data_IF_070437683193
#
_entry.id   IF_070437683193
#
_cell.length_a   1.000
_cell.length_b   1.000
_cell.length_c   1.000
_cell.angle_alpha   90.00
_cell.angle_beta   90.00
_cell.angle_gamma   90.00
#
_symmetry.space_group_name_H-M   'P 1'
#
loop_
_entity.id
_entity.type
_entity.pdbx_description
1 polymer ?
#
# COMPACT_ATOMS: atom_id res chain seq x y z
N UNK A 1 -10.36 59.01 -0.01
CA UNK A 1 -10.09 57.57 -0.23
C UNK A 1 -10.19 56.50 1.29
N UNK A 2 -11.04 55.88 1.27
CA UNK A 2 -11.03 55.31 2.55
C UNK A 2 -10.24 53.80 2.47
N UNK A 3 -9.31 53.39 3.45
CA UNK A 3 -8.55 52.24 3.75
C UNK A 3 -8.94 51.27 4.73
N UNK A 4 -10.42 50.82 4.05
CA UNK A 4 -10.40 49.61 5.09
C UNK A 4 -10.75 48.38 4.44
N UNK A 5 -8.77 47.91 4.67
CA UNK A 5 -8.45 46.38 4.44
C UNK A 5 -9.42 45.39 5.70
N UNK A 6 -11.15 45.18 5.15
CA UNK A 6 -11.60 43.63 5.57
C UNK A 6 -10.74 42.31 5.18
N UNK A 7 -9.87 42.38 6.39
CA UNK A 7 -9.24 41.01 6.96
C UNK A 7 -11.00 39.97 6.48
N UNK A 8 -11.11 39.67 5.79
CA UNK A 8 -11.90 38.46 5.86
C UNK A 8 -11.24 36.85 6.62
N UNK A 9 -11.98 37.27 7.46
CA UNK A 9 -11.82 35.82 8.79
C UNK A 9 -12.66 34.81 7.13
N UNK A 10 -12.30 33.61 6.91
CA UNK A 10 -12.57 32.76 6.20
C UNK A 10 -13.30 32.28 7.84
N UNK A 11 -14.69 32.20 7.17
CA UNK A 11 -15.80 31.52 8.33
C UNK A 11 -15.15 30.15 8.08
N UNK A 12 -14.50 29.17 8.38
CA UNK A 12 -14.03 27.77 8.28
C UNK A 12 -15.33 27.23 8.42
N UNK A 13 -15.83 26.15 7.48
CA UNK A 13 -17.10 25.22 7.72
C UNK A 13 -17.51 24.68 8.81
N UNK A 14 -18.60 24.10 9.48
CA UNK A 14 -18.73 23.08 10.45
C UNK A 14 -17.91 21.79 10.20
N UNK A 15 -17.87 21.36 9.16
CA UNK A 15 -17.06 20.11 8.57
C UNK A 15 -15.72 20.38 8.74
N UNK A 16 -15.14 21.23 7.70
CA UNK A 16 -13.83 21.48 8.42
C UNK A 16 -13.39 21.78 9.32
N UNK A 17 -14.22 22.39 10.45
CA UNK A 17 -14.30 21.90 11.93
C UNK A 17 -13.84 20.89 12.52
N UNK A 18 -15.08 20.04 12.21
CA UNK A 18 -14.75 18.99 13.26
C UNK A 18 -13.52 17.81 11.74
N UNK A 19 -12.92 18.01 10.70
CA UNK A 19 -11.79 17.32 10.14
C UNK A 19 -10.25 17.80 10.95
N UNK A 20 -10.69 19.07 11.55
CA UNK A 20 -9.16 19.77 11.73
C UNK A 20 -9.37 19.02 13.47
N UNK A 21 -10.96 18.36 14.19
CA UNK A 21 -10.40 18.15 15.42
C UNK A 21 -9.88 16.63 15.25
N UNK A 22 -10.40 15.54 14.63
CA UNK A 22 -10.15 14.44 14.20
C UNK A 22 -9.16 13.94 13.99
N UNK A 23 -8.17 15.32 13.45
CA UNK A 23 -6.79 15.52 12.92
C UNK A 23 -6.06 15.28 14.29
N UNK A 24 -6.27 16.36 14.81
CA UNK A 24 -5.99 17.16 16.25
C UNK A 24 -5.79 15.51 16.91
N UNK A 25 -7.19 14.66 17.27
CA UNK A 25 -7.52 14.03 18.52
C UNK A 25 -6.68 12.62 17.71
N UNK A 26 -6.40 12.60 16.34
CA UNK A 26 -5.54 11.56 16.09
C UNK A 26 -4.51 11.29 16.25
N UNK A 27 -3.72 12.85 16.31
CA UNK A 27 -2.74 12.80 16.20
C UNK A 27 -2.10 12.97 18.31
N UNK A 28 -2.65 13.02 19.10
CA UNK A 28 -2.56 12.07 20.47
C UNK A 28 -2.26 10.89 20.92
N UNK A 29 -3.13 10.24 19.89
CA UNK A 29 -2.67 8.75 19.89
C UNK A 29 -1.86 8.19 19.28
N UNK A 30 -1.27 9.17 17.98
CA UNK A 30 -0.39 8.51 17.24
C UNK A 30 1.30 8.91 18.27
N UNK A 31 1.03 10.09 19.11
CA UNK A 31 2.03 10.30 19.81
C UNK A 31 2.13 9.22 20.64
N UNK A 32 1.33 8.69 21.32
CA UNK A 32 1.41 7.45 22.03
C UNK A 32 1.34 5.83 21.26
N UNK A 33 1.81 5.81 19.79
CA UNK A 33 1.79 4.48 18.97
C UNK A 33 0.82 3.68 19.24
N UNK A 34 -0.20 3.78 19.59
CA UNK A 34 -1.78 4.38 19.39
C UNK A 34 -2.65 3.61 18.06
N UNK A 35 -2.96 2.42 17.33
CA UNK A 35 -3.59 2.52 16.11
C UNK A 35 -5.26 3.01 16.29
N UNK A 36 -5.16 3.98 15.58
CA UNK A 36 -6.95 4.56 15.68
C UNK A 36 -7.79 4.41 14.55
N UNK A 37 -8.82 4.59 14.45
CA UNK A 37 -9.62 4.66 13.26
C UNK A 37 -9.62 5.33 11.81
N UNK A 38 -10.22 5.53 10.88
CA UNK A 38 -10.06 6.23 9.64
C UNK A 38 -10.70 8.13 10.64
N UNK A 39 -10.15 8.71 9.87
CA UNK A 39 -10.61 10.04 10.00
C UNK A 39 -11.89 10.39 9.38
N UNK A 40 -12.59 9.71 8.93
CA UNK A 40 -14.03 9.77 8.57
C UNK A 40 -15.21 9.20 9.64
N UNK A 41 -14.59 8.08 10.30
CA UNK A 41 -15.03 7.54 11.49
C UNK A 41 -14.58 8.49 12.51
N UNK A 42 -13.75 9.19 12.96
CA UNK A 42 -13.14 9.87 13.82
C UNK A 42 -14.23 11.15 14.03
N UNK A 43 -14.70 11.83 12.97
CA UNK A 43 -15.31 12.91 12.47
C UNK A 43 -16.87 12.23 12.90
N UNK A 44 -17.20 11.06 12.36
CA UNK A 44 -18.84 10.66 12.95
C UNK A 44 -18.75 10.48 14.43
N UNK A 45 -17.99 10.29 14.93
CA UNK A 45 -17.95 10.01 16.51
C UNK A 45 -17.72 11.18 17.03
N UNK A 46 -16.98 12.15 16.88
CA UNK A 46 -16.98 13.95 16.83
C UNK A 46 -18.17 14.08 17.02
N UNK A 47 -19.11 14.20 16.12
CA UNK A 47 -20.26 14.80 15.15
C UNK A 47 -21.36 14.65 16.75
N UNK A 48 -21.70 13.09 16.99
CA UNK A 48 -22.63 12.32 17.67
C UNK A 48 -22.11 12.59 19.10
N UNK A 49 -21.06 13.34 20.07
CA UNK A 49 -20.64 13.68 21.22
C UNK A 49 -21.09 15.01 21.04
N UNK A 50 -20.93 16.19 19.91
CA UNK A 50 -21.61 17.37 19.71
C UNK A 50 -23.05 17.52 19.62
N UNK A 51 -23.62 16.16 19.52
CA UNK A 51 -25.18 16.05 19.19
C UNK A 51 -25.68 15.92 20.54
N UNK A 52 -24.88 14.92 21.31
CA UNK A 52 -25.17 14.80 22.70
C UNK A 52 -25.22 15.94 23.70
N UNK A 53 -23.81 16.74 23.80
CA UNK A 53 -23.64 17.86 24.12
C UNK A 53 -24.82 18.97 24.03
N UNK A 54 -25.25 19.08 22.47
CA UNK A 54 -26.43 19.97 21.86
C UNK A 54 -27.61 19.71 22.76
N UNK A 55 -28.04 18.16 22.55
CA UNK A 55 -29.35 18.05 23.14
C UNK A 55 -29.20 18.46 24.82
N UNK A 56 -28.05 17.71 25.64
CA UNK A 56 -28.06 17.95 26.72
C UNK A 56 -28.10 19.58 27.40
N UNK A 57 -27.71 20.79 26.47
CA UNK A 57 -27.93 22.47 26.33
C UNK A 57 -29.03 22.65 26.38
N UNK A 58 -30.33 21.84 25.57
CA UNK A 58 -31.12 22.06 25.32
C UNK A 58 -32.45 21.47 26.64
N UNK A 59 -32.00 21.11 27.60
CA UNK A 59 -32.78 20.31 28.82
C UNK A 59 -32.95 21.32 29.41
N UNK A 60 -34.28 21.96 30.19
CA UNK A 60 -34.68 22.57 30.92
C UNK A 60 -34.15 22.36 32.37
N UNK A 61 -34.23 23.60 33.05
CA UNK A 61 -33.19 23.63 34.40
C UNK A 61 -34.22 22.41 35.35
N UNK A 62 -35.68 22.13 35.05
CA UNK A 62 -36.10 20.97 36.19
C UNK A 62 -35.72 19.69 35.58
N UNK A 63 -35.18 19.43 34.43
CA UNK A 63 -34.67 17.82 33.83
C UNK A 63 -33.09 18.21 34.47
N UNK A 64 -32.16 19.00 34.27
CA UNK A 64 -30.79 19.05 34.64
C UNK A 64 -30.73 18.13 36.02
N UNK A 65 -31.47 17.84 36.54
CA UNK A 65 -31.39 17.68 38.39
C UNK A 65 -32.20 16.08 38.36
N UNK A 66 -32.63 15.29 37.46
CA UNK A 66 -33.12 13.88 37.16
C UNK A 66 -31.73 12.90 36.99
N UNK A 67 -31.85 11.97 37.33
CA UNK A 67 -30.94 10.97 37.28
C UNK A 67 -30.48 10.80 36.17
N UNK A 68 -31.09 10.40 34.84
CA UNK A 68 -31.11 10.52 33.69
C UNK A 68 -30.14 11.47 33.12
N UNK A 69 -30.09 12.36 33.85
CA UNK A 69 -29.40 13.52 33.37
C UNK A 69 -27.56 13.66 33.90
N UNK A 70 -27.44 12.91 34.77
CA UNK A 70 -26.67 12.75 35.93
C UNK A 70 -25.76 11.43 35.26
N UNK A 71 -26.66 10.88 34.54
CA UNK A 71 -25.80 9.39 33.66
C UNK A 71 -25.70 9.92 32.79
N UNK A 72 -26.15 10.26 31.77
CA UNK A 72 -25.68 11.08 30.93
C UNK A 72 -24.46 11.99 30.79
N UNK A 73 -24.48 12.92 31.52
CA UNK A 73 -23.50 13.61 31.92
C UNK A 73 -21.94 12.68 32.31
N UNK A 74 -22.18 11.80 33.36
CA UNK A 74 -21.17 10.57 33.43
C UNK A 74 -20.23 9.79 32.08
N UNK A 75 -21.53 9.71 31.44
CA UNK A 75 -21.22 8.93 30.14
C UNK A 75 -19.83 10.06 29.56
N UNK A 76 -19.96 11.53 29.57
CA UNK A 76 -18.56 11.77 29.25
C UNK A 76 -17.19 11.74 29.51
N UNK A 77 -17.48 11.40 31.14
CA UNK A 77 -16.25 10.65 32.12
C UNK A 77 -15.60 9.86 31.47
N UNK A 78 -16.11 9.36 30.52
CA UNK A 78 -15.22 7.95 29.90
C UNK A 78 -14.45 8.37 28.80
N UNK A 79 -13.18 7.80 28.51
CA UNK A 79 -12.40 8.06 27.63
C UNK A 79 -12.94 7.81 25.89
N UNK A 80 -12.48 9.13 25.03
CA UNK A 80 -12.98 9.04 23.87
C UNK A 80 -12.57 8.22 22.80
N UNK A 81 -13.05 6.95 22.83
CA UNK A 81 -12.00 5.86 22.47
C UNK A 81 -11.98 5.78 20.88
N UNK A 82 -10.92 5.96 20.33
CA UNK A 82 -10.95 5.83 18.93
C UNK A 82 -10.05 4.88 18.41
N UNK A 83 -9.35 4.33 19.16
CA UNK A 83 -8.19 3.09 19.32
C UNK A 83 -9.61 2.06 18.12
N UNK A 84 -8.20 1.19 17.27
CA UNK A 84 -8.67 0.12 16.06
C UNK A 84 -8.86 -1.10 17.04
N UNK A 85 -8.26 -1.51 18.31
CA UNK A 85 -8.13 -2.32 18.80
C UNK A 85 -9.59 -2.25 19.75
N UNK A 86 -10.23 -3.16 20.32
CA UNK A 86 -11.32 -3.49 21.32
C UNK A 86 -11.23 -4.62 22.30
N UNK A 87 -9.91 -5.27 22.58
CA UNK A 87 -9.59 -6.70 23.23
C UNK A 87 -10.06 -6.23 25.01
N UNK A 88 -9.57 -5.22 24.99
CA UNK A 88 -9.77 -5.05 26.50
C UNK A 88 -11.19 -4.92 26.56
N UNK A 89 -12.44 -4.03 25.81
CA UNK A 89 -13.42 -3.79 25.71
C UNK A 89 -14.48 -5.55 26.21
N UNK A 90 -13.58 -6.43 25.45
CA UNK A 90 -14.36 -7.38 25.09
C UNK A 90 -13.45 -8.61 26.10
N UNK A 91 -12.97 -8.13 26.98
CA UNK A 91 -12.55 -9.34 28.32
C UNK A 91 -11.15 -9.43 28.58
N UNK A 92 -10.42 -9.35 27.00
CA UNK A 92 -9.61 -9.47 26.88
C UNK A 92 -7.91 -8.92 27.65
N UNK A 93 -7.78 -9.06 28.55
CA UNK A 93 -6.54 -8.49 29.01
C UNK A 93 -4.83 -8.65 28.96
N UNK A 94 -4.62 -9.86 28.72
CA UNK A 94 -3.44 -9.95 27.82
C UNK A 94 -3.15 -9.60 26.78
N UNK A 95 -2.17 -8.95 26.50
CA UNK A 95 -2.27 -8.79 24.89
C UNK A 95 -1.83 -9.87 24.09
N UNK A 96 -1.18 -11.36 24.86
CA UNK A 96 -0.86 -12.38 23.83
C UNK A 96 -2.20 -12.96 23.40
N UNK A 97 -3.07 -12.71 23.89
CA UNK A 97 -4.38 -13.23 23.35
C UNK A 97 -5.12 -12.35 22.74
N UNK A 98 -4.86 -11.25 21.88
CA UNK A 98 -5.06 -10.27 21.07
C UNK A 98 -4.89 -10.96 19.59
N UNK A 99 -6.17 -11.41 19.04
CA UNK A 99 -5.72 -11.88 17.47
C UNK A 99 -6.21 -10.62 16.88
N UNK A 100 -6.36 -9.45 16.80
CA UNK A 100 -6.67 -8.43 15.81
C UNK A 100 -5.13 -8.82 14.93
N UNK A 101 -5.41 -8.22 13.74
CA UNK A 101 -4.86 -7.83 12.56
C UNK A 101 -3.66 -6.85 12.55
N UNK A 102 -2.08 -7.36 12.91
CA UNK A 102 -0.97 -6.96 13.04
C UNK A 102 -1.41 -5.05 13.24
N UNK A 103 -1.69 -4.09 11.91
CA UNK A 103 -1.89 -3.13 12.09
C UNK A 103 -2.99 -2.42 12.62
N UNK A 104 -4.09 -3.53 13.14
CA UNK A 104 -4.91 -2.51 14.35
C UNK A 104 -4.26 -3.39 15.52
N UNK A 105 -3.58 -4.08 15.73
CA UNK A 105 -3.24 -4.10 17.58
C UNK A 105 -2.89 -3.08 18.16
N UNK A 106 -2.47 -3.43 19.75
CA UNK A 106 -1.63 -2.50 20.27
C UNK A 106 -0.21 -2.89 20.66
N UNK A 107 0.33 -2.28 20.32
CA UNK A 107 2.04 -2.89 20.48
C UNK A 107 2.21 -3.75 21.77
N UNK A 108 3.33 -4.37 21.92
CA UNK A 108 3.39 -4.78 23.06
C UNK A 108 3.63 -3.90 24.12
N UNK A 109 4.46 -3.18 24.15
CA UNK A 109 5.31 -2.21 25.04
C UNK A 109 3.80 -1.24 25.48
N UNK A 110 2.89 -0.52 24.83
CA UNK A 110 2.03 0.36 25.07
C UNK A 110 0.77 -0.34 25.46
N UNK A 111 0.47 -1.82 25.74
CA UNK A 111 -0.76 -2.74 25.62
C UNK A 111 -1.10 -2.04 27.56
N UNK A 112 -0.20 -1.68 28.61
CA UNK A 112 -0.07 -1.88 29.89
C UNK A 112 -0.32 0.13 29.81
N UNK A 113 0.07 0.58 28.95
CA UNK A 113 -0.24 2.15 28.77
C UNK A 113 -1.87 2.14 28.68
N UNK A 114 -2.09 1.79 27.61
CA UNK A 114 -3.38 1.42 26.78
C UNK A 114 -4.91 1.25 27.72
N UNK A 115 -4.63 0.03 28.54
CA UNK A 115 -4.84 -0.57 29.56
C UNK A 115 -5.47 0.12 30.83
N UNK A 116 -4.54 0.88 31.12
CA UNK A 116 -4.51 1.85 32.06
C UNK A 116 -5.66 3.72 31.64
N UNK A 117 -5.27 4.01 30.53
CA UNK A 117 -6.41 5.04 30.32
C UNK A 117 -7.89 4.63 29.96
N UNK A 118 -8.08 3.19 30.20
CA UNK A 118 -9.37 2.69 30.02
C UNK A 118 -9.65 2.16 31.40
N UNK A 119 -8.68 2.62 32.17
CA UNK A 119 -9.57 1.70 34.53
C UNK A 119 -9.32 3.61 34.84
N UNK A 120 -8.90 3.59 36.21
CA UNK A 120 -8.12 4.13 36.81
C UNK A 120 -7.07 4.13 36.63
N UNK A 121 -6.39 5.64 36.19
CA UNK A 121 -5.15 6.16 35.98
C UNK A 121 -4.05 5.62 36.85
N UNK A 122 -3.18 4.44 37.05
CA UNK A 122 -2.13 4.14 37.89
C UNK A 122 -1.21 4.35 37.49
N UNK A 123 -0.51 4.73 36.28
CA UNK A 123 0.93 4.84 35.97
C UNK A 123 1.18 5.77 36.10
N UNK A 124 2.84 6.09 36.87
CA UNK A 124 3.61 7.27 37.19
C UNK A 124 4.00 7.53 35.67
N UNK A 125 4.40 8.65 34.95
CA UNK A 125 5.32 8.91 33.99
C UNK A 125 6.48 8.82 34.49
N UNK A 126 7.62 7.90 34.70
CA UNK A 126 9.13 7.35 34.56
C UNK A 126 9.57 8.43 33.22
N UNK A 127 11.30 8.51 33.73
CA UNK A 127 11.84 8.60 32.56
C UNK A 127 11.40 7.61 31.86
N UNK A 128 11.78 7.92 30.56
CA UNK A 128 11.95 6.95 28.86
C UNK A 128 13.37 6.55 28.86
N UNK A 129 13.65 5.53 28.55
CA UNK A 129 15.04 4.74 28.24
C UNK A 129 15.13 5.35 26.60
N UNK A 130 16.56 5.43 26.11
CA UNK A 130 16.88 5.27 24.62
C UNK A 130 16.46 4.22 23.82
N UNK A 131 16.87 3.08 24.82
CA UNK A 131 16.25 1.60 24.33
C UNK A 131 14.56 1.86 23.94
N UNK A 132 14.05 2.10 25.02
CA UNK A 132 12.41 1.98 24.66
C UNK A 132 11.77 2.71 23.74
N UNK A 133 12.92 3.77 23.42
CA UNK A 133 12.28 4.64 22.24
C UNK A 133 12.93 4.29 20.82
N UNK A 134 13.62 3.76 20.88
CA UNK A 134 14.23 2.42 19.64
C UNK A 134 13.14 1.26 19.56
N UNK A 135 12.74 0.91 20.45
CA UNK A 135 11.93 -0.14 20.07
C UNK A 135 10.08 0.54 19.66
N UNK A 136 9.98 1.75 20.85
CA UNK A 136 8.51 2.33 19.89
C UNK A 136 8.64 2.70 18.61
N UNK A 137 9.69 3.07 18.23
CA UNK A 137 10.25 3.62 16.51
C UNK A 137 9.98 2.41 15.43
N UNK A 138 10.53 1.38 16.40
CA UNK A 138 10.60 0.60 15.16
C UNK A 138 9.09 -0.67 15.37
N UNK A 139 8.66 -0.54 16.10
CA UNK A 139 7.32 -1.12 16.29
C UNK A 139 5.94 -0.34 15.51
N UNK A 140 6.12 1.37 15.76
CA UNK A 140 5.05 2.40 14.88
C UNK A 140 5.88 1.97 13.09
N UNK A 141 7.31 1.86 13.37
CA UNK A 141 7.49 1.85 11.75
C UNK A 141 6.82 -0.02 11.16
N UNK A 142 7.19 -0.66 11.61
CA UNK A 142 6.07 -1.87 11.67
C UNK A 142 4.34 -1.93 11.00
N UNK A 143 4.05 -1.34 11.97
CA UNK A 143 2.44 -0.87 11.73
C UNK A 143 2.38 0.09 10.61
N UNK A 144 3.03 1.01 10.93
CA UNK A 144 2.84 1.97 9.42
C UNK A 144 3.12 1.17 8.47
N UNK A 145 3.83 0.28 7.87
CA UNK A 145 4.18 -0.47 6.64
C UNK A 145 2.84 -1.64 6.68
N UNK A 146 2.53 -1.96 7.69
CA UNK A 146 1.67 -3.19 7.51
C UNK A 146 0.09 -2.29 7.52
N UNK A 147 -0.22 -1.37 7.58
CA UNK A 147 -1.43 -0.08 7.12
C UNK A 147 -1.33 0.02 5.78
N UNK A 148 0.05 0.20 5.28
CA UNK A 148 0.43 0.38 3.91
C UNK A 148 0.08 -0.49 2.89
N UNK A 149 0.43 -1.27 3.43
CA UNK A 149 0.25 -2.70 3.08
C UNK A 149 -0.73 -3.36 2.42
N UNK A 150 -1.67 -2.81 3.66
CA UNK A 150 -3.45 -3.50 3.70
C UNK A 150 -4.00 -2.30 2.54
N UNK A 151 -3.84 -1.11 3.07
CA UNK A 151 -4.49 -0.06 1.84
C UNK A 151 -3.88 0.08 0.65
N UNK A 152 -2.83 -0.75 0.05
CA UNK A 152 -2.66 -1.46 -0.98
C UNK A 152 -3.38 -2.29 -1.76
N UNK A 153 -4.30 -3.18 -0.52
CA UNK A 153 -4.83 -4.75 -0.79
C UNK A 153 -6.39 -4.22 -0.85
N UNK A 154 -6.58 -3.01 -0.60
CA UNK A 154 -8.34 -2.39 -0.66
C UNK A 154 -8.40 -1.55 -2.03
N UNK A 155 -7.33 -1.08 -2.49
CA UNK A 155 -7.21 -0.39 -3.64
C UNK A 155 -6.75 -1.13 -4.58
N UNK A 156 -7.60 -1.25 -5.71
CA UNK A 156 -6.98 -1.93 -6.49
C UNK A 156 -5.28 -1.32 -6.97
N UNK A 157 -4.01 -2.07 -7.17
CA UNK A 157 -3.26 -2.00 -6.87
C UNK A 157 -2.34 -0.63 -7.75
N UNK A 158 -1.98 0.76 -7.34
CA UNK A 158 -1.04 1.33 -8.01
C UNK A 158 0.28 1.27 -6.66
N UNK A 159 1.05 0.70 -7.08
CA UNK A 159 2.39 0.40 -6.91
C UNK A 159 3.09 1.64 -6.27
N UNK A 160 3.94 2.46 -5.33
CA UNK A 160 4.59 2.92 -5.31
C UNK A 160 6.01 2.48 -5.66
N UNK A 161 6.08 2.44 -6.86
CA UNK A 161 7.28 1.47 -7.66
C UNK A 161 8.19 2.39 -6.98
N UNK A 162 9.27 1.47 -6.63
CA UNK A 162 11.02 2.15 -6.26
C UNK A 162 11.35 2.27 -7.46
N UNK A 163 12.07 3.30 -7.32
CA UNK A 163 13.02 3.88 -8.63
C UNK A 163 13.51 2.32 -9.39
N UNK A 164 13.40 1.36 -8.59
CA UNK A 164 14.37 0.07 -9.10
C UNK A 164 13.62 -0.68 -9.99
N UNK A 165 11.95 -0.47 -9.60
CA UNK A 165 10.87 -1.02 -10.14
C UNK A 165 10.49 -0.47 -11.30
N UNK A 166 10.43 1.00 -11.16
CA UNK A 166 10.08 1.33 -12.48
C UNK A 166 10.70 1.11 -13.28
N UNK A 167 12.30 1.35 -13.24
CA UNK A 167 13.30 0.96 -14.42
C UNK A 167 13.35 -0.60 -14.70
N UNK A 168 12.79 -1.03 -14.63
CA UNK A 168 12.41 -2.36 -14.87
C UNK A 168 11.23 -3.15 -15.74
N UNK A 169 10.66 -2.36 -15.30
CA UNK A 169 8.91 -2.46 -16.13
C UNK A 169 9.27 -1.19 -17.35
N UNK A 170 10.25 -0.01 -17.24
CA UNK A 170 10.18 0.79 -17.76
C UNK A 170 11.60 0.54 -19.38
N UNK A 171 11.77 -0.49 -19.41
CA UNK A 171 12.24 -1.18 -20.48
C UNK A 171 11.60 -0.31 -21.92
N UNK A 172 12.66 -0.08 -22.56
CA UNK A 172 11.52 0.75 -24.34
C UNK A 172 11.29 -0.90 -24.80
N UNK A 173 11.70 -2.10 -24.93
CA UNK A 173 10.61 -3.30 -24.87
C UNK A 173 9.21 -2.91 -24.44
N UNK A 174 9.25 -3.19 -23.24
CA UNK A 174 8.05 -3.26 -22.29
C UNK A 174 6.94 -1.86 -22.83
N UNK A 175 7.66 -0.24 -22.57
CA UNK A 175 6.94 0.26 -23.17
C UNK A 175 6.06 0.60 -25.05
N UNK A 176 6.94 -0.39 -25.67
CA UNK A 176 7.04 -0.86 -26.79
C UNK A 176 5.50 -1.99 -27.33
N UNK A 177 5.49 -2.52 -26.56
CA UNK A 177 4.48 -3.65 -26.31
C UNK A 177 3.26 -2.88 -25.37
N UNK A 178 3.37 -2.26 -24.38
CA UNK A 178 2.39 -1.29 -24.22
C UNK A 178 1.52 -0.24 -25.25
N UNK A 179 2.05 0.40 -25.99
CA UNK A 179 2.18 1.43 -27.24
C UNK A 179 1.59 0.52 -28.26
N UNK A 180 1.92 -0.68 -28.94
CA UNK A 180 1.05 -1.80 -29.54
C UNK A 180 -0.21 -2.12 -29.56
N UNK A 181 -0.56 -2.10 -28.47
CA UNK A 181 -2.14 -2.55 -27.94
C UNK A 181 -2.84 -1.00 -27.44
N UNK A 182 -1.96 0.28 -27.98
CA UNK A 182 -2.70 1.25 -26.97
C UNK A 182 -3.99 1.61 -27.90
N UNK A 183 -4.93 2.44 -27.51
CA UNK A 183 -6.19 2.88 -28.24
C UNK A 183 -5.98 4.03 -28.70
N UNK A 184 -4.80 4.84 -29.08
CA UNK A 184 -4.43 5.66 -29.41
C UNK A 184 -3.45 5.33 -30.94
N UNK A 185 -4.02 5.89 -32.17
CA UNK A 185 -3.25 5.31 -33.63
C UNK A 185 -2.17 5.73 -33.67
N UNK A 186 -1.46 7.18 -33.03
CA UNK A 186 -0.25 7.23 -33.34
C UNK A 186 0.93 6.89 -32.11
N UNK A 187 0.25 6.41 -31.22
CA UNK A 187 1.11 5.68 -30.39
C UNK A 187 1.51 4.57 -30.62
N UNK A 188 0.53 3.79 -31.17
CA UNK A 188 0.87 2.45 -31.98
C UNK A 188 1.74 2.52 -33.38
N UNK A 189 1.15 3.43 -34.01
CA UNK A 189 2.28 3.87 -35.21
C UNK A 189 3.54 4.09 -34.87
N UNK A 190 4.19 5.05 -33.94
CA UNK A 190 5.34 5.28 -33.44
C UNK A 190 6.25 4.03 -32.86
N UNK A 191 5.03 3.03 -32.01
CA UNK A 191 5.90 2.04 -31.79
C UNK A 191 6.06 1.08 -32.94
N UNK A 192 5.43 0.73 -34.07
CA UNK A 192 5.69 -0.14 -35.11
C UNK A 192 6.90 0.15 -35.74
N UNK A 193 6.61 1.56 -35.95
CA UNK A 193 7.75 2.33 -36.43
C UNK A 193 9.47 2.26 -35.50
N UNK A 194 9.42 1.75 -34.28
CA UNK A 194 10.39 1.48 -33.49
C UNK A 194 10.90 0.06 -33.62
N UNK A 195 10.03 -0.68 -33.63
CA UNK A 195 10.18 -2.02 -33.69
C UNK A 195 10.80 -2.44 -35.04
N UNK A 196 9.99 -1.95 -36.22
CA UNK A 196 10.53 -2.12 -37.44
C UNK A 196 11.90 -1.69 -37.94
N UNK A 197 12.42 -0.65 -37.08
CA UNK A 197 13.94 0.00 -37.26
C UNK A 197 14.79 -0.72 -36.51
N UNK A 198 14.27 -1.53 -35.14
CA UNK A 198 14.96 -2.07 -34.15
C UNK A 198 15.58 -3.79 -34.68
N UNK A 199 14.46 -3.79 -35.54
CA UNK A 199 14.61 -5.69 -36.12
C UNK A 199 15.38 -4.86 -37.37
N UNK A 200 15.15 -4.18 -38.41
CA UNK A 200 16.75 -3.88 -39.56
C UNK A 200 17.96 -3.92 -38.93
N UNK A 201 18.01 -2.85 -37.53
CA UNK A 201 19.48 -3.07 -36.88
C UNK A 201 19.98 -3.98 -36.34
N UNK A 202 19.21 -5.38 -35.97
CA UNK A 202 19.47 -6.88 -35.73
C UNK A 202 19.61 -7.46 -36.70
N UNK A 203 19.46 -7.37 -37.70
CA UNK A 203 20.17 -7.76 -39.40
C UNK A 203 21.48 -7.67 -39.86
N UNK A 204 21.63 -6.16 -39.42
CA UNK A 204 22.78 -5.50 -39.88
C UNK A 204 23.73 -6.42 -39.24
N UNK A 205 23.86 -6.51 -38.14
CA UNK A 205 25.03 -7.30 -37.21
C UNK A 205 25.07 -8.61 -37.35
N UNK A 206 26.15 -9.05 -37.74
CA UNK A 206 26.71 -10.10 -38.06
C UNK A 206 26.62 -11.36 -36.69
N UNK A 207 26.96 -10.75 -35.79
CA UNK A 207 26.87 -11.15 -33.71
C UNK A 207 26.18 -10.82 -33.58
N UNK A 208 25.02 -10.97 -32.77
CA UNK A 208 23.62 -10.82 -32.33
C UNK A 208 24.18 -10.84 -30.73
N UNK A 209 24.51 -10.09 -30.24
CA UNK A 209 25.05 -10.10 -28.84
C UNK A 209 23.92 -10.34 -27.71
N UNK A 210 24.19 -10.83 -26.55
CA UNK A 210 23.22 -11.24 -25.84
C UNK A 210 22.22 -10.04 -24.84
N UNK A 211 21.16 -9.94 -25.03
CA UNK A 211 20.08 -8.61 -24.47
C UNK A 211 20.91 -8.45 -23.49
N UNK A 212 21.78 -7.11 -23.51
CA UNK A 212 21.81 -6.93 -22.13
C UNK A 212 20.93 -6.14 -21.31
N UNK A 213 20.33 -5.60 -20.61
CA UNK A 213 19.61 -4.90 -19.48
C UNK A 213 20.36 -4.02 -18.39
N UNK A 214 21.08 -2.94 -18.88
CA UNK A 214 21.85 -2.24 -17.79
C UNK A 214 21.01 -0.81 -17.69
N UNK A 215 20.82 -1.02 -16.40
CA UNK A 215 19.75 0.54 -15.60
C UNK A 215 20.23 1.74 -16.23
N UNK A 216 21.59 1.48 -15.81
CA UNK A 216 22.56 2.77 -16.19
C UNK A 216 22.08 3.78 -17.38
N UNK A 217 21.72 2.77 -18.27
CA UNK A 217 21.24 3.14 -19.65
C UNK A 217 20.16 4.24 -19.81
N UNK A 218 19.23 3.82 -18.54
CA UNK A 218 17.27 4.52 -18.47
C UNK A 218 17.30 6.07 -17.93
N UNK A 219 17.43 6.88 -18.42
CA UNK A 219 17.78 8.40 -18.54
C UNK A 219 15.59 8.12 -18.62
N UNK A 220 15.07 8.73 -16.60
CA UNK A 220 13.47 8.86 -16.95
C UNK A 220 13.31 10.58 -17.04
N UNK A 221 12.39 10.70 -17.85
CA UNK A 221 11.23 12.31 -17.85
C UNK A 221 10.59 11.98 -17.12
N UNK A 222 10.26 12.10 -16.02
CA UNK A 222 9.21 12.24 -14.40
C UNK A 222 8.32 13.37 -15.03
N UNK A 223 8.09 14.65 -16.02
CA UNK A 223 7.39 15.82 -16.06
C UNK A 223 6.89 15.07 -17.55
N UNK A 224 7.23 13.74 -18.21
CA UNK A 224 6.23 13.87 -19.31
C UNK A 224 4.58 13.32 -19.14
N UNK A 225 4.13 13.88 -19.84
CA UNK A 225 2.70 13.73 -19.70
C UNK A 225 2.37 12.16 -20.50
N UNK A 226 2.39 11.98 -21.41
CA UNK A 226 2.55 10.30 -21.93
C UNK A 226 3.66 9.17 -21.73
N UNK A 227 3.40 8.05 -21.39
CA UNK A 227 4.43 7.05 -21.60
C UNK A 227 4.90 6.54 -22.30
N UNK A 228 5.09 7.42 -23.41
CA UNK A 228 6.39 6.94 -24.82
C UNK A 228 7.20 8.37 -24.23
N UNK A 229 6.51 9.26 -23.32
CA UNK A 229 8.06 10.10 -23.38
C UNK A 229 8.70 10.19 -22.45
N UNK A 230 8.19 9.45 -21.40
CA UNK A 230 8.93 8.82 -20.60
C UNK A 230 10.86 8.81 -20.29
N UNK A 231 10.88 7.86 -21.60
CA UNK A 231 12.34 7.37 -22.29
C UNK A 231 12.33 8.68 -23.10
N UNK A 232 13.86 8.23 -23.21
CA UNK A 232 14.41 9.03 -24.63
C UNK A 232 14.94 7.96 -25.26
N UNK A 233 13.98 7.94 -26.63
CA UNK A 233 14.55 6.85 -27.81
C UNK A 233 15.34 6.93 -28.18
N UNK A 234 16.19 8.36 -28.31
CA UNK A 234 17.72 8.58 -29.09
C UNK A 234 18.99 7.84 -28.52
N UNK A 235 18.92 7.66 -27.00
CA UNK A 235 19.69 7.59 -26.18
C UNK A 235 19.56 5.92 -25.85
N UNK A 236 18.13 5.79 -25.45
CA UNK A 236 17.91 4.35 -25.05
C UNK A 236 18.04 3.52 -26.04
N UNK A 237 18.89 1.97 -25.64
CA UNK A 237 19.32 0.87 -26.70
C UNK A 237 17.78 0.26 -27.02
N UNK A 238 17.13 0.46 -28.10
CA UNK A 238 16.18 -0.08 -28.52
C UNK A 238 15.88 -1.76 -29.21
N UNK A 239 15.75 -2.42 -28.38
CA UNK A 239 15.50 -3.75 -29.54
C UNK A 239 13.87 -4.16 -29.66
N UNK A 240 14.06 -5.12 -30.67
CA UNK A 240 12.84 -5.74 -30.86
C UNK A 240 12.78 -6.65 -29.59
N UNK A 241 11.08 -6.13 -29.34
CA UNK A 241 10.20 -7.19 -27.81
C UNK A 241 10.24 -8.63 -28.71
N UNK A 242 10.51 -9.33 -27.99
CA UNK A 242 10.55 -11.19 -28.10
C UNK A 242 9.27 -11.37 -27.67
N UNK A 243 8.45 -10.65 -27.29
CA UNK A 243 6.89 -11.36 -27.40
C UNK A 243 6.12 -11.41 -28.57
N UNK A 244 6.54 -9.97 -29.57
CA UNK A 244 6.17 -9.93 -31.11
C UNK A 244 7.62 -10.72 -31.93
N UNK A 245 8.71 -11.44 -31.31
CA UNK A 245 9.13 -12.05 -32.59
C UNK A 245 8.58 -12.96 -33.71
N UNK A 246 7.15 -13.54 -33.16
CA UNK A 246 6.28 -14.36 -33.98
C UNK A 246 5.79 -13.59 -35.21
N UNK A 247 5.71 -12.45 -35.02
CA UNK A 247 4.79 -12.14 -36.11
C UNK A 247 5.95 -11.08 -36.77
N UNK A 248 5.57 -11.24 -38.52
CA UNK A 248 6.38 -10.43 -39.90
C UNK A 248 6.60 -8.88 -39.07
N UNK A 249 7.37 -8.46 -40.09
CA UNK A 249 7.07 -6.75 -40.27
C UNK A 249 5.70 -6.17 -41.00
N UNK A 250 5.15 -7.37 -41.91
CA UNK A 250 4.08 -7.03 -42.59
C UNK A 250 2.89 -7.07 -41.62
N UNK A 251 2.51 -7.91 -40.75
CA UNK A 251 1.79 -8.02 -39.71
C UNK A 251 1.88 -7.10 -38.49
N UNK A 252 2.43 -6.66 -38.50
CA UNK A 252 2.76 -5.56 -37.32
C UNK A 252 1.88 -4.27 -38.10
N UNK A 253 0.71 -3.79 -38.51
CA UNK A 253 -0.25 -2.98 -38.45
C UNK A 253 -0.37 -2.15 -37.13
N UNK A 254 -0.61 -1.05 -37.39
CA UNK A 254 -0.90 0.51 -36.70
C UNK A 254 -2.52 0.48 -36.39
N UNK A 255 -3.15 0.19 -37.61
CA UNK A 255 -4.50 0.00 -37.82
C UNK A 255 -5.27 -0.11 -36.95
N UNK A 256 -4.97 -1.30 -36.00
CA UNK A 256 -5.55 -1.57 -34.85
C UNK A 256 -4.99 -2.56 -33.72
N UNK A 257 -5.00 -2.22 -32.66
CA UNK A 257 -4.11 -2.50 -31.73
C UNK A 257 -3.78 -4.11 -31.63
N UNK A 258 -2.86 -4.33 -31.73
CA UNK A 258 -2.20 -5.96 -31.18
C UNK A 258 -2.71 -6.14 -30.12
N UNK A 259 -3.47 -7.76 -30.21
CA UNK A 259 -3.75 -8.30 -28.86
C UNK A 259 -2.53 -9.13 -28.04
N UNK A 260 -2.33 -8.76 -27.29
CA UNK A 260 -0.96 -9.22 -26.37
C UNK A 260 -1.71 -10.46 -25.76
N UNK A 261 -1.34 -11.58 -25.26
CA UNK A 261 -2.12 -12.38 -23.95
C UNK A 261 -2.05 -11.61 -22.69
N UNK A 262 -3.11 -12.09 -22.28
CA UNK A 262 -3.42 -11.75 -20.71
C UNK A 262 -2.25 -11.92 -20.11
N UNK A 263 -1.39 -11.63 -19.85
CA UNK A 263 -0.31 -11.90 -18.42
C UNK A 263 -0.81 -11.14 -17.28
N UNK A 264 -0.84 -11.92 -16.45
CA UNK A 264 -1.00 -11.22 -14.97
C UNK A 264 0.33 -10.61 -14.59
N UNK A 265 -0.37 -9.17 -14.10
CA UNK A 265 0.60 -8.29 -14.35
C UNK A 265 1.40 -7.73 -12.50
N UNK A 266 -0.09 -8.51 -12.08
CA UNK A 266 0.34 -8.76 -10.50
C UNK A 266 0.09 -9.84 -9.87
N UNK A 267 1.02 -11.09 -9.59
CA UNK A 267 0.33 -12.16 -8.82
C UNK A 267 1.29 -12.43 -7.65
N UNK A 268 1.41 -12.44 -6.31
CA UNK A 268 2.55 -13.41 -5.97
C UNK A 268 2.68 -14.64 -6.43
N UNK A 269 2.22 -15.11 -6.92
CA UNK A 269 2.11 -16.39 -7.48
C UNK A 269 3.45 -16.33 -8.77
N UNK A 270 3.62 -15.17 -9.67
CA UNK A 270 4.46 -14.85 -10.55
C UNK A 270 5.69 -14.62 -9.76
N UNK A 271 6.00 -14.26 -8.50
CA UNK A 271 7.50 -13.75 -8.01
C UNK A 271 7.33 -14.80 -6.99
N UNK A 272 6.45 -15.99 -6.69
CA UNK A 272 7.03 -16.85 -6.02
C UNK A 272 7.63 -17.64 -7.07
N UNK A 273 7.05 -18.01 -8.45
CA UNK A 273 7.44 -18.77 -9.63
C UNK A 273 9.08 -18.30 -10.03
N UNK A 274 8.92 -17.39 -9.81
CA UNK A 274 10.20 -16.40 -10.53
C UNK A 274 11.47 -17.04 -9.11
N UNK A 275 11.35 -16.92 -8.11
CA UNK A 275 11.92 -17.20 -6.67
C UNK A 275 12.52 -19.16 -6.77
N UNK A 276 11.49 -19.91 -7.54
CA UNK A 276 11.38 -21.69 -8.02
C UNK A 276 12.15 -21.61 -8.90
N UNK A 277 11.68 -20.75 -10.21
CA UNK A 277 13.09 -20.67 -10.92
C UNK A 277 14.35 -20.37 -11.18
N UNK A 278 14.56 -19.63 -9.91
CA UNK A 278 16.05 -19.38 -9.56
C UNK A 278 16.66 -20.42 -8.75
N UNK A 279 15.81 -20.72 -7.31
CA UNK A 279 16.67 -22.03 -7.35
C UNK A 279 16.70 -23.15 -7.69
N UNK A 280 15.83 -23.35 -8.53
CA UNK A 280 16.12 -24.57 -9.38
C UNK A 280 17.29 -24.37 -10.52
N UNK A 281 17.26 -23.02 -11.33
CA UNK A 281 18.28 -22.78 -12.22
C UNK A 281 19.95 -22.97 -11.16
N UNK A 282 19.97 -22.37 -9.70
CA UNK A 282 21.30 -23.01 -9.14
C UNK A 282 21.52 -24.46 -8.44
N UNK A 283 20.47 -25.16 -9.19
CA UNK A 283 20.15 -26.39 -8.51
C UNK A 283 20.73 -27.42 -9.56
N UNK A 284 20.24 -27.01 -10.87
CA UNK A 284 20.21 -28.03 -12.00
C UNK A 284 20.60 -27.11 -13.26
N UNK A 285 21.02 -27.75 -14.21
CA UNK A 285 21.87 -27.74 -15.69
C UNK A 285 20.41 -28.25 -16.48
N UNK A 286 20.15 -27.15 -17.50
CA UNK A 286 19.36 -27.41 -18.78
C UNK A 286 17.72 -26.90 -18.36
N UNK A 287 17.08 -26.85 -19.96
CA UNK A 287 15.72 -26.32 -19.49
C UNK A 287 15.27 -27.59 -18.52
N UNK A 288 14.74 -28.57 -19.04
CA UNK A 288 14.56 -29.42 -19.06
C UNK A 288 14.23 -29.82 -17.99
N UNK A 289 15.67 -30.26 -17.45
CA UNK A 289 15.76 -30.37 -15.80
C UNK A 289 15.29 -29.45 -14.71
N UNK A 290 15.65 -28.18 -14.97
CA UNK A 290 15.05 -26.84 -14.59
C UNK A 290 13.26 -26.77 -14.23
N UNK A 291 12.76 -26.89 -15.52
CA UNK A 291 11.28 -27.13 -15.62
C UNK A 291 10.80 -28.47 -14.68
N UNK A 292 11.19 -29.54 -14.85
CA UNK A 292 10.62 -30.58 -13.93
C UNK A 292 10.73 -30.41 -12.72
N UNK A 293 12.23 -29.68 -12.08
CA UNK A 293 12.66 -29.89 -10.48
C UNK A 293 11.20 -28.03 -10.38
N UNK A 294 10.96 -27.59 -11.18
CA UNK A 294 9.91 -26.32 -10.44
C UNK A 294 8.05 -27.19 -10.44
N UNK A 295 7.92 -28.08 -11.66
CA UNK A 295 7.20 -28.85 -11.61
C UNK A 295 6.77 -29.86 -9.83
N UNK A 296 7.56 -30.30 -9.38
CA UNK A 296 7.69 -31.14 -8.89
C UNK A 296 7.90 -31.04 -7.44
N UNK A 297 8.38 -29.23 -7.42
CA UNK A 297 8.15 -28.42 -6.07
C UNK A 297 7.04 -27.83 -5.61
N UNK A 298 6.30 -27.27 -6.93
CA UNK A 298 5.08 -27.02 -7.05
C UNK A 298 4.07 -28.25 -6.83
N UNK A 299 4.31 -29.33 -7.32
CA UNK A 299 3.67 -30.66 -6.53
C UNK A 299 3.46 -30.93 -5.19
N UNK A 300 4.74 -31.51 -4.82
CA UNK A 300 5.32 -31.46 -3.34
C UNK A 300 4.57 -30.34 -2.32
N UNK A 301 4.62 -28.88 -2.60
CA UNK A 301 3.89 -28.22 -1.93
C UNK A 301 2.38 -28.22 -2.04
N UNK A 302 1.29 -28.61 -2.87
CA UNK A 302 0.18 -29.17 -2.77
C UNK A 302 0.13 -30.53 -2.00
N UNK A 303 1.14 -31.05 -2.08
CA UNK A 303 0.95 -32.60 -1.10
C UNK A 303 0.94 -32.26 0.21
N UNK A 304 1.83 -30.53 0.54
CA UNK A 304 1.76 -30.82 2.11
C UNK A 304 0.79 -30.08 3.11
N UNK A 305 0.11 -30.81 3.85
CA UNK A 305 -1.00 -29.78 4.53
C UNK A 305 -0.78 -28.34 4.77
N UNK A 306 -1.71 -27.53 4.28
CA UNK A 306 -1.60 -26.65 4.94
C UNK A 306 -1.31 -26.22 6.66
N UNK A 307 -0.40 -25.21 7.04
CA UNK A 307 -0.17 -25.10 8.32
C UNK A 307 -0.71 -24.04 8.61
N UNK A 308 -1.60 -23.62 9.04
CA UNK A 308 -2.16 -22.39 9.84
C UNK A 308 -1.18 -21.76 11.06
N UNK A 309 -1.05 -23.01 11.93
CA UNK A 309 -0.15 -22.23 13.29
C UNK A 309 1.16 -23.42 13.52
N UNK A 310 2.02 -23.01 14.12
CA UNK A 310 2.85 -23.78 14.97
C UNK A 310 2.77 -24.80 15.61
N UNK A 311 1.51 -25.05 15.77
CA UNK A 311 1.25 -26.21 16.81
C UNK A 311 1.05 -27.48 15.69
N UNK A 312 0.54 -26.97 14.72
CA UNK A 312 0.14 -28.14 13.59
C UNK A 312 1.72 -28.46 13.55
N UNK A 313 2.88 -28.38 13.10
CA UNK A 313 4.17 -28.99 13.07
C UNK A 313 4.99 -29.69 14.56
N UNK A 314 3.87 -29.35 15.82
CA UNK A 314 4.31 -30.61 16.49
C UNK A 314 3.18 -31.84 16.22
N UNK A 315 2.20 -31.94 16.11
CA UNK A 315 1.55 -33.12 15.79
C UNK A 315 1.45 -33.68 14.43
N UNK A 316 2.15 -33.40 13.84
CA UNK A 316 2.45 -33.86 12.27
C UNK A 316 3.42 -35.50 12.17
#
# INVERSE_FOLDING_TARGET
MSLTGHLRILEISLQERYSILADRVKSVYSKASIPTIEVNSTIIRIRRLMDKVHTLEKYSDAKRTSDTFTEKLNSFKQLFDICTCKCFDSGIRDRNLCTCPLPNKIPLIEWDFWVDQKTVRNMIIAAVSDSDMEIRRFSVEQIIRAREKQKQESNIPVRVFDKKDITLNLAAENILLAAVSDSDMEIRRFSVEQIIRAREKQKQESNIPVRVFDKKDITLNLAATSFINMIDWDQSNVTSPPMLSHLSNDQLTYTHPILLPDVPCHSQAVERTIKDVSAASCKVYGRKSRHGMVLQSKKFRLEIPKIDSKKDFINS
#
